data_IF_277564180051
#
_entry.id   IF_277564180051
#
_cell.length_a   1.000
_cell.length_b   1.000
_cell.length_c   1.000
_cell.angle_alpha   90.00
_cell.angle_beta   90.00
_cell.angle_gamma   90.00
#
_symmetry.space_group_name_H-M   'P 1'
#
loop_
_entity.id
_entity.type
_entity.pdbx_description
1 polymer ?
#
# COMPACT_ATOMS: atom_id res chain seq x y z
N UNK A 1 19.32 -60.00 -84.45
CA UNK A 1 19.71 -59.36 -82.89
C UNK A 1 19.51 -57.86 -83.44
N UNK A 2 18.67 -57.77 -82.30
CA UNK A 2 17.68 -56.32 -81.72
C UNK A 2 17.43 -55.13 -82.77
N UNK A 3 16.72 -55.11 -83.04
CA UNK A 3 15.55 -53.65 -83.60
C UNK A 3 14.95 -52.62 -82.66
N UNK A 4 14.47 -51.53 -82.85
CA UNK A 4 14.43 -50.82 -81.93
C UNK A 4 15.09 -49.29 -82.00
N UNK A 5 14.47 -48.21 -83.04
CA UNK A 5 13.44 -47.75 -83.27
C UNK A 5 13.61 -46.62 -82.11
N UNK A 6 13.54 -45.08 -82.01
CA UNK A 6 12.22 -44.39 -82.25
C UNK A 6 12.61 -42.76 -82.76
N UNK A 7 11.50 -42.69 -83.93
CA UNK A 7 11.35 -41.66 -84.22
C UNK A 7 9.98 -41.08 -83.56
N UNK A 8 10.28 -39.96 -83.33
CA UNK A 8 9.06 -39.00 -82.37
C UNK A 8 9.35 -37.59 -81.62
N UNK A 9 9.07 -36.67 -81.82
CA UNK A 9 7.91 -35.73 -82.67
C UNK A 9 8.10 -34.28 -82.48
N UNK A 10 7.90 -33.69 -84.22
CA UNK A 10 7.48 -32.53 -83.71
C UNK A 10 6.22 -31.91 -83.09
N UNK A 11 6.14 -31.01 -81.84
CA UNK A 11 4.96 -31.07 -81.78
C UNK A 11 5.43 -29.23 -81.13
N UNK A 12 5.50 -28.47 -82.24
CA UNK A 12 4.73 -26.77 -82.28
C UNK A 12 4.11 -26.71 -82.32
N UNK A 13 3.18 -26.10 -82.01
CA UNK A 13 1.35 -25.86 -81.84
C UNK A 13 0.74 -26.01 -81.43
N UNK A 14 0.58 -25.39 -80.00
CA UNK A 14 -0.96 -25.75 -79.43
C UNK A 14 -0.98 -24.36 -78.34
N UNK A 15 -1.51 -23.13 -78.61
CA UNK A 15 -1.92 -22.08 -77.54
C UNK A 15 -3.62 -22.31 -77.25
N UNK A 16 -3.34 -22.94 -75.56
CA UNK A 16 -4.96 -23.17 -75.32
C UNK A 16 -4.63 -21.83 -74.20
N UNK A 17 -5.40 -21.31 -74.19
CA UNK A 17 -6.46 -19.94 -73.32
C UNK A 17 -6.88 -20.74 -72.08
N UNK A 18 -5.99 -20.55 -71.42
CA UNK A 18 -6.17 -20.62 -69.95
C UNK A 18 -6.96 -19.63 -69.83
N UNK A 19 -8.40 -20.00 -68.79
CA UNK A 19 -9.34 -19.14 -68.22
C UNK A 19 -8.30 -18.16 -67.05
N UNK A 20 -7.91 -16.99 -66.78
CA UNK A 20 -7.07 -16.55 -65.82
C UNK A 20 -8.09 -16.32 -65.12
N UNK A 21 -8.55 -16.89 -63.74
CA UNK A 21 -9.55 -16.48 -62.92
C UNK A 21 -9.15 -15.25 -62.32
N UNK A 22 -9.42 -14.18 -62.07
CA UNK A 22 -8.59 -13.26 -61.16
C UNK A 22 -9.09 -13.82 -59.63
N UNK A 23 -8.16 -14.18 -58.86
CA UNK A 23 -7.97 -14.32 -57.01
C UNK A 23 -8.41 -13.05 -56.96
N UNK A 24 -9.37 -13.55 -56.15
CA UNK A 24 -10.03 -12.32 -55.18
C UNK A 24 -8.94 -11.97 -54.12
N UNK A 25 -8.40 -10.57 -54.68
CA UNK A 25 -7.52 -9.59 -53.61
C UNK A 25 -7.97 -9.95 -52.41
N UNK A 26 -7.78 -10.93 -51.45
CA UNK A 26 -8.10 -11.35 -50.06
C UNK A 26 -6.89 -10.02 -49.47
N UNK A 27 -7.69 -8.95 -48.47
CA UNK A 27 -7.40 -7.95 -48.14
C UNK A 27 -6.02 -8.47 -48.03
N UNK A 28 -5.14 -7.43 -47.87
CA UNK A 28 -3.88 -7.40 -47.34
C UNK A 28 -4.10 -7.97 -45.97
N UNK A 29 -3.13 -9.11 -45.12
CA UNK A 29 -2.48 -9.27 -44.25
C UNK A 29 -2.00 -8.45 -43.49
N UNK A 30 -2.88 -7.01 -42.59
CA UNK A 30 -2.59 -5.85 -42.05
C UNK A 30 -1.61 -6.63 -41.06
N UNK A 31 -0.38 -6.59 -41.63
CA UNK A 31 0.92 -6.58 -41.37
C UNK A 31 1.27 -5.41 -40.60
N UNK A 32 1.11 -5.00 -38.91
CA UNK A 32 0.96 -4.43 -38.56
C UNK A 32 2.76 -3.91 -38.23
N UNK A 33 3.31 -3.62 -39.50
CA UNK A 33 4.53 -2.79 -39.07
C UNK A 33 4.46 -1.88 -38.12
N UNK A 34 4.61 -2.37 -36.87
CA UNK A 34 4.51 -1.11 -36.09
C UNK A 34 6.15 -0.85 -36.03
N UNK A 35 6.24 0.17 -36.27
CA UNK A 35 8.29 -0.52 -36.40
C UNK A 35 8.70 -0.56 -34.95
N UNK A 36 9.51 -1.17 -34.98
CA UNK A 36 10.20 -1.80 -34.07
C UNK A 36 10.22 -1.48 -32.69
N UNK A 37 11.08 -0.27 -32.98
CA UNK A 37 11.66 0.84 -31.95
C UNK A 37 10.67 1.91 -31.44
N UNK A 38 9.38 2.08 -31.70
CA UNK A 38 8.13 2.80 -31.01
C UNK A 38 7.60 1.28 -30.70
N UNK A 39 7.22 0.53 -30.93
CA UNK A 39 6.79 -0.66 -30.34
C UNK A 39 6.92 -1.35 -29.03
N UNK A 40 8.49 -1.53 -29.05
CA UNK A 40 9.39 -1.72 -27.95
C UNK A 40 8.97 -0.54 -26.51
N UNK A 41 9.21 0.87 -26.89
CA UNK A 41 8.68 1.28 -25.58
C UNK A 41 7.77 1.98 -24.93
N UNK A 42 6.65 1.65 -26.12
CA UNK A 42 5.68 2.02 -25.52
C UNK A 42 4.87 0.01 -25.15
N UNK A 43 5.21 -0.89 -25.84
CA UNK A 43 5.12 -1.95 -24.71
C UNK A 43 5.67 -2.03 -23.52
N UNK A 44 6.85 -1.55 -23.77
CA UNK A 44 7.74 -1.20 -21.88
C UNK A 44 6.67 -0.09 -21.11
N UNK A 45 5.97 0.89 -21.19
CA UNK A 45 5.63 2.03 -20.82
C UNK A 45 3.89 1.33 -20.58
N UNK A 46 3.55 0.56 -21.28
CA UNK A 46 2.08 -0.07 -20.62
C UNK A 46 2.81 -1.38 -19.95
N UNK A 47 3.92 -2.36 -19.66
CA UNK A 47 4.15 -3.10 -18.72
C UNK A 47 4.20 -2.55 -17.21
N UNK A 48 5.07 -1.26 -17.43
CA UNK A 48 5.31 -0.48 -16.15
C UNK A 48 3.94 -0.11 -15.61
N UNK A 49 2.86 0.81 -16.41
CA UNK A 49 1.59 1.03 -15.78
C UNK A 49 0.61 -0.06 -15.35
N UNK A 50 1.37 -1.49 -16.38
CA UNK A 50 0.55 -2.86 -15.32
C UNK A 50 1.32 -3.16 -14.26
N UNK A 51 2.93 -3.05 -14.00
CA UNK A 51 3.35 -3.32 -12.67
C UNK A 51 2.87 -2.33 -11.59
N UNK A 52 3.16 -1.06 -12.11
CA UNK A 52 2.85 -0.05 -11.03
C UNK A 52 1.12 -0.34 -10.05
N UNK A 53 0.36 -0.60 -11.39
CA UNK A 53 -1.49 -0.22 -11.03
C UNK A 53 -1.49 -2.06 -10.15
N UNK A 54 -0.73 -2.72 -10.40
CA UNK A 54 -0.89 -4.20 -9.64
C UNK A 54 0.42 -3.73 -8.33
N UNK A 55 1.17 -3.37 -8.16
CA UNK A 55 1.96 -3.16 -7.00
C UNK A 55 0.81 -2.15 -6.25
N UNK A 56 0.35 -0.93 -6.64
CA UNK A 56 -0.58 -0.04 -5.96
C UNK A 56 -1.56 -0.95 -5.17
N UNK A 57 -2.29 -2.46 -5.76
CA UNK A 57 -2.82 -3.01 -5.79
C UNK A 57 -2.81 -3.90 -3.82
N UNK A 58 -1.50 -4.27 -4.33
CA UNK A 58 -1.18 -4.67 -3.37
C UNK A 58 -0.74 -3.99 -1.71
N UNK A 59 0.09 -2.93 -1.80
CA UNK A 59 0.29 -1.58 -0.90
C UNK A 59 -0.50 -1.62 -0.16
N UNK A 60 -1.95 -1.30 -0.88
CA UNK A 60 -3.22 -0.75 -0.25
C UNK A 60 -4.17 -1.91 0.73
N UNK A 61 -3.60 -3.35 0.23
CA UNK A 61 -4.20 -4.46 1.09
C UNK A 61 -3.27 -4.64 2.57
N UNK A 62 -2.00 -4.26 2.48
CA UNK A 62 -1.53 -4.98 3.38
C UNK A 62 -0.80 -4.03 4.55
N UNK A 63 -0.61 -4.13 5.26
CA UNK A 63 -0.72 -2.96 6.44
C UNK A 63 0.83 -2.49 6.73
N UNK A 64 0.94 -1.34 7.29
CA UNK A 64 2.54 -1.03 7.14
C UNK A 64 3.68 -1.32 7.73
N UNK A 65 3.24 -1.88 8.74
CA UNK A 65 4.18 -2.80 9.29
C UNK A 65 4.98 -4.07 8.51
N UNK A 66 4.00 -4.30 7.86
CA UNK A 66 3.75 -5.73 6.45
C UNK A 66 4.74 -5.32 5.50
N UNK A 67 4.70 -4.07 5.02
CA UNK A 67 5.00 -3.40 3.53
C UNK A 67 6.49 -3.09 3.75
N UNK A 68 7.17 -2.96 4.96
CA UNK A 68 8.32 -2.72 4.54
C UNK A 68 8.88 -4.13 4.96
N UNK A 69 8.60 -5.13 5.85
CA UNK A 69 9.00 -6.64 5.41
C UNK A 69 9.03 -7.23 4.55
N UNK A 70 7.97 -7.11 3.65
CA UNK A 70 7.73 -7.70 1.86
C UNK A 70 8.70 -6.61 1.23
N UNK A 71 8.59 -5.39 1.28
CA UNK A 71 9.61 -4.79 0.36
C UNK A 71 10.85 -5.24 0.50
N UNK A 72 11.63 -5.38 2.09
CA UNK A 72 12.42 -5.73 1.91
C UNK A 72 13.15 -7.43 1.30
N UNK A 73 12.04 -8.04 1.96
CA UNK A 73 12.15 -9.83 0.80
C UNK A 73 12.31 -9.66 -0.32
N UNK A 74 11.47 -8.65 -0.86
CA UNK A 74 11.26 -8.58 -2.49
C UNK A 74 12.43 -7.90 -2.98
N UNK A 75 12.91 -7.12 -2.17
CA UNK A 75 14.15 -6.60 -2.72
C UNK A 75 15.29 -7.48 -2.81
N UNK A 76 15.53 -8.01 -1.44
CA UNK A 76 16.68 -9.50 -1.56
C UNK A 76 16.23 -10.80 -2.69
N UNK A 77 14.92 -11.21 -3.04
CA UNK A 77 14.99 -11.78 -3.61
C UNK A 77 15.15 -11.64 -5.49
N UNK A 78 14.65 -10.17 -5.65
CA UNK A 78 14.88 -9.27 -6.73
C UNK A 78 16.21 -9.37 -7.11
N UNK A 79 17.23 -8.43 -6.04
CA UNK A 79 18.60 -8.79 -6.23
C UNK A 79 19.38 -9.97 -6.87
N UNK A 80 18.98 -11.33 -5.45
CA UNK A 80 19.82 -12.59 -5.45
C UNK A 80 19.56 -12.94 -6.51
N UNK A 81 17.95 -13.07 -7.30
CA UNK A 81 18.09 -13.18 -8.54
C UNK A 81 18.74 -12.98 -9.74
N UNK A 82 18.84 -11.97 -9.87
CA UNK A 82 19.27 -11.18 -10.86
C UNK A 82 21.21 -11.21 -10.53
N UNK A 83 21.29 -11.44 -9.48
CA UNK A 83 22.91 -11.36 -8.57
C UNK A 83 23.47 -13.05 -9.14
N UNK A 84 22.30 -13.99 -9.23
CA UNK A 84 22.61 -15.12 -9.66
C UNK A 84 22.70 -15.15 -11.21
N UNK A 85 21.72 -14.97 -11.89
CA UNK A 85 21.91 -14.78 -13.26
C UNK A 85 22.66 -14.16 -13.66
N UNK A 86 23.39 -13.16 -12.93
CA UNK A 86 24.73 -12.52 -13.50
C UNK A 86 25.69 -13.37 -13.51
N UNK A 87 25.86 -14.40 -12.55
CA UNK A 87 27.01 -15.01 -12.15
C UNK A 87 26.70 -16.21 -12.91
N UNK A 88 25.64 -16.70 -13.73
CA UNK A 88 25.35 -17.82 -14.27
C UNK A 88 25.48 -17.26 -16.29
N UNK A 89 26.67 -16.69 -16.81
CA UNK A 89 26.37 -16.76 -18.00
C UNK A 89 25.72 -17.68 -19.48
N UNK A 90 25.66 -18.97 -18.85
CA UNK A 90 24.76 -19.89 -19.64
C UNK A 90 23.96 -20.49 -18.93
N UNK A 91 22.83 -19.85 -18.46
CA UNK A 91 21.54 -20.63 -18.09
C UNK A 91 20.82 -21.58 -18.89
N UNK A 92 20.56 -22.71 -19.11
CA UNK A 92 19.52 -23.46 -19.89
C UNK A 92 18.10 -22.38 -20.31
N UNK A 93 17.26 -22.91 -20.92
CA UNK A 93 16.30 -21.80 -21.20
C UNK A 93 14.90 -22.35 -19.89
N UNK A 94 15.41 -23.74 -19.14
CA UNK A 94 14.40 -23.73 -18.06
C UNK A 94 14.84 -23.56 -16.83
N UNK A 95 15.86 -22.99 -16.82
CA UNK A 95 17.13 -22.59 -15.46
C UNK A 95 15.78 -21.16 -15.58
N UNK A 96 16.08 -20.35 -17.13
CA UNK A 96 15.77 -18.99 -16.91
C UNK A 96 14.11 -18.52 -16.45
N UNK A 97 13.30 -20.13 -17.32
CA UNK A 97 11.91 -19.97 -16.58
C UNK A 97 11.34 -20.07 -15.20
N UNK A 98 12.45 -21.16 -14.86
CA UNK A 98 12.41 -21.50 -12.80
C UNK A 98 12.99 -20.24 -12.28
N UNK A 99 13.82 -19.09 -12.41
CA UNK A 99 14.36 -18.01 -11.66
C UNK A 99 13.19 -16.91 -11.94
N UNK A 100 12.76 -16.79 -12.95
CA UNK A 100 11.68 -16.35 -13.20
C UNK A 100 9.90 -16.20 -12.57
N UNK A 101 10.02 -17.51 -12.63
CA UNK A 101 8.83 -17.92 -11.65
C UNK A 101 9.60 -17.65 -10.16
N UNK A 102 10.62 -17.52 -9.65
CA UNK A 102 10.96 -17.53 -8.17
C UNK A 102 10.70 -16.33 -7.88
N UNK A 103 11.17 -15.18 -8.89
CA UNK A 103 10.78 -14.18 -8.60
C UNK A 103 9.57 -13.09 -8.70
N UNK A 104 9.15 -13.82 -9.78
CA UNK A 104 7.40 -13.43 -9.57
C UNK A 104 6.91 -13.99 -8.97
N UNK A 105 6.92 -14.76 -8.43
CA UNK A 105 5.55 -16.20 -7.65
C UNK A 105 5.42 -14.73 -6.45
N UNK A 106 6.06 -14.72 -5.37
CA UNK A 106 5.42 -14.00 -4.31
C UNK A 106 4.60 -12.27 -4.74
N UNK A 107 5.56 -12.07 -5.76
CA UNK A 107 4.18 -10.63 -6.54
C UNK A 107 3.13 -11.47 -7.10
N UNK A 108 2.68 -12.60 -7.34
CA UNK A 108 1.64 -12.55 -7.92
C UNK A 108 0.49 -13.61 -6.54
N UNK A 109 1.41 -14.06 -5.56
CA UNK A 109 0.85 -14.20 -4.13
C UNK A 109 -0.31 -12.78 -3.53
N UNK A 110 1.08 -12.12 -3.38
CA UNK A 110 0.17 -10.35 -2.90
C UNK A 110 -0.83 -10.01 -4.26
N UNK A 111 -0.85 -10.13 -5.20
CA UNK A 111 -1.96 -9.73 -6.30
C UNK A 111 -2.91 -10.74 -5.69
N UNK A 112 -3.12 -11.87 -5.59
CA UNK A 112 -4.32 -12.83 -5.46
C UNK A 112 -4.95 -12.69 -3.80
N UNK A 113 -3.77 -12.18 -2.75
CA UNK A 113 -4.42 -12.01 -1.43
C UNK A 113 -5.53 -10.83 -1.57
N UNK A 114 -4.36 -9.69 -2.16
CA UNK A 114 -4.93 -8.44 -2.29
C UNK A 114 -6.51 -8.24 -3.05
N UNK A 115 -6.54 -9.20 -4.01
CA UNK A 115 -7.97 -9.20 -4.91
C UNK A 115 -9.20 -10.48 -4.24
N UNK A 116 -8.91 -11.02 -3.74
CA UNK A 116 -9.26 -12.24 -2.85
C UNK A 116 -10.26 -11.88 -1.33
N UNK A 117 -9.59 -10.88 -0.75
CA UNK A 117 -9.89 -10.34 0.60
C UNK A 117 -9.74 -11.82 1.39
N UNK A 118 -8.88 -12.57 1.05
CA UNK A 118 -8.72 -13.70 1.76
C UNK A 118 -7.00 -13.46 2.79
N UNK A 119 -7.41 -12.46 3.86
CA UNK A 119 -6.79 -12.65 5.23
C UNK A 119 -6.08 -13.85 5.36
N UNK A 120 -4.61 -14.28 4.85
CA UNK A 120 -4.27 -15.38 5.37
C UNK A 120 -3.43 -15.21 7.03
N UNK A 121 -3.34 -15.55 8.06
CA UNK A 121 -2.32 -15.88 9.02
C UNK A 121 -1.22 -16.06 8.96
N UNK A 122 -0.02 -14.84 8.68
CA UNK A 122 1.73 -15.54 8.99
C UNK A 122 2.14 -15.65 9.76
N UNK A 123 2.25 -16.80 11.10
CA UNK A 123 3.11 -16.87 11.87
C UNK A 123 4.05 -17.60 11.01
N UNK A 124 5.23 -18.18 11.09
CA UNK A 124 6.33 -16.94 12.47
C UNK A 124 8.03 -17.22 11.93
N UNK A 125 8.46 -16.55 12.08
CA UNK A 125 10.26 -17.00 11.79
C UNK A 125 10.56 -15.45 12.40
N UNK A 126 9.90 -15.34 13.73
CA UNK A 126 11.21 -13.70 14.37
C UNK A 126 12.57 -13.69 14.24
N UNK A 127 12.83 -12.79 14.09
CA UNK A 127 14.03 -11.75 14.99
C UNK A 127 14.14 -10.65 14.32
N UNK A 128 14.08 -9.19 15.87
CA UNK A 128 14.61 -8.35 16.20
C UNK A 128 13.38 -7.35 15.08
N UNK A 129 12.80 -7.15 16.77
CA UNK A 129 12.19 -5.49 16.66
C UNK A 129 12.08 -4.42 15.92
N UNK A 130 11.26 -3.92 14.81
CA UNK A 130 10.43 -2.75 14.96
C UNK A 130 9.51 -2.45 15.67
N UNK A 131 9.37 -1.31 17.07
CA UNK A 131 8.99 -1.90 17.64
C UNK A 131 7.24 -0.76 16.88
N UNK A 132 6.38 -1.36 16.80
CA UNK A 132 5.30 -0.71 17.43
C UNK A 132 5.60 -0.20 18.63
N UNK A 133 5.71 0.59 19.05
CA UNK A 133 5.43 1.14 20.43
C UNK A 133 4.02 0.71 20.68
N UNK A 134 3.54 0.11 21.20
CA UNK A 134 2.27 -0.13 22.11
C UNK A 134 2.24 1.40 22.88
N UNK A 135 2.12 2.31 22.43
CA UNK A 135 2.06 3.45 23.30
C UNK A 135 0.89 3.28 23.65
N UNK A 136 0.03 2.82 25.34
CA UNK A 136 -0.67 2.80 26.38
C UNK A 136 -1.11 4.42 26.77
N UNK A 137 -2.13 3.96 26.76
CA UNK A 137 -3.25 5.81 27.42
C UNK A 137 -4.98 5.34 27.79
N UNK A 138 -5.33 6.27 28.50
CA UNK A 138 -6.83 6.30 28.25
C UNK A 138 -7.38 6.27 26.94
N UNK A 139 -6.68 6.70 26.51
CA UNK A 139 -6.78 7.03 25.02
C UNK A 139 -5.40 7.23 23.71
N UNK A 140 -5.64 6.81 22.99
CA UNK A 140 -4.44 6.54 21.78
C UNK A 140 -4.75 7.26 20.33
N UNK A 141 -3.70 7.97 20.27
CA UNK A 141 -3.89 8.50 18.95
C UNK A 141 -2.78 8.15 17.55
N UNK A 142 -3.07 7.65 16.84
CA UNK A 142 -1.90 7.77 15.71
C UNK A 142 -2.17 8.15 14.66
N UNK A 143 -1.13 9.23 14.10
CA UNK A 143 -0.58 10.01 13.19
C UNK A 143 -0.07 9.76 11.89
N UNK A 144 -0.58 9.22 10.65
CA UNK A 144 -0.87 8.39 9.88
C UNK A 144 -1.34 9.66 8.56
N UNK A 145 -0.56 9.37 7.09
CA UNK A 145 -1.08 10.09 6.21
C UNK A 145 -1.31 11.98 5.95
N UNK A 146 -0.96 12.58 7.75
CA UNK A 146 -0.96 13.83 8.06
C UNK A 146 -2.82 14.29 8.84
N UNK A 147 -3.29 12.98 9.07
CA UNK A 147 -4.34 13.00 10.15
C UNK A 147 -4.01 12.45 11.32
N UNK A 148 -4.72 12.51 12.07
CA UNK A 148 -4.79 11.70 13.10
C UNK A 148 -6.08 10.18 12.80
N UNK A 149 -5.87 9.09 13.38
CA UNK A 149 -7.00 7.87 13.09
C UNK A 149 -8.06 8.14 13.40
N UNK A 150 -8.44 8.68 14.31
CA UNK A 150 -9.77 9.14 15.32
C UNK A 150 -9.65 10.51 14.78
N UNK A 151 -11.51 10.77 14.80
CA UNK A 151 -11.51 12.23 14.77
C UNK A 151 -12.24 12.89 16.52
N UNK A 152 -12.45 11.79 17.08
CA UNK A 152 -12.74 12.00 18.73
C UNK A 152 -11.94 11.00 19.80
N UNK A 153 -11.87 11.74 21.10
CA UNK A 153 -11.10 10.92 22.41
C UNK A 153 -12.18 11.16 23.55
N UNK A 154 -12.28 10.27 24.12
CA UNK A 154 -13.25 10.46 25.51
C UNK A 154 -12.20 9.90 26.73
N UNK A 155 -12.31 10.81 27.64
CA UNK A 155 -11.54 11.19 28.77
C UNK A 155 -12.96 10.81 30.27
N UNK A 156 -12.05 10.87 31.59
CA UNK A 156 -12.67 10.81 32.17
C UNK A 156 -12.37 12.30 33.03
N UNK A 157 -13.76 12.81 33.12
CA UNK A 157 -13.43 14.17 34.40
C UNK A 157 -12.72 14.07 35.66
N UNK A 158 -11.81 15.01 36.36
CA UNK A 158 -11.20 15.24 37.08
C UNK A 158 -10.35 14.68 37.66
N UNK A 159 -9.92 13.53 36.86
CA UNK A 159 -8.87 12.76 37.13
C UNK A 159 -7.72 12.96 36.02
N UNK A 160 -6.37 12.61 36.56
CA UNK A 160 -5.31 12.99 35.15
C UNK A 160 -5.80 11.62 34.51
N UNK A 161 -5.56 12.02 33.31
CA UNK A 161 -5.65 11.16 31.60
C UNK A 161 -4.16 10.87 31.12
N UNK A 162 -3.94 9.58 30.87
CA UNK A 162 -2.80 9.57 29.90
C UNK A 162 -2.79 9.14 28.72
N UNK A 163 -2.53 10.62 27.54
CA UNK A 163 -2.80 10.00 26.08
C UNK A 163 -1.46 9.43 25.63
N UNK A 164 -2.21 8.67 24.73
CA UNK A 164 -0.91 7.97 23.78
C UNK A 164 -1.05 8.62 22.50
N UNK A 165 0.45 9.04 22.05
CA UNK A 165 0.63 9.32 20.08
C UNK A 165 1.20 8.50 19.50
N UNK A 166 1.30 8.20 18.63
CA UNK A 166 1.94 6.90 17.82
C UNK A 166 2.62 7.66 16.27
N UNK A 167 3.41 8.17 16.37
CA UNK A 167 3.58 9.20 15.02
C UNK A 167 4.22 8.59 13.90
N UNK A 168 3.35 7.71 13.10
CA UNK A 168 3.88 6.77 11.79
C UNK A 168 4.14 8.01 10.61
N UNK A 169 3.86 8.72 10.62
CA UNK A 169 4.50 9.90 9.38
C UNK A 169 5.92 10.22 9.79
N UNK A 170 6.37 10.59 8.90
CA UNK A 170 7.49 11.54 8.48
C UNK A 170 7.82 12.47 8.75
N UNK A 171 6.51 13.50 9.22
CA UNK A 171 6.84 14.91 10.09
C UNK A 171 6.70 14.78 11.61
N UNK A 172 7.31 16.08 12.01
CA UNK A 172 6.74 15.68 13.63
C UNK A 172 5.07 16.10 13.67
N UNK A 173 4.41 15.32 14.83
CA UNK A 173 3.17 15.92 15.34
C UNK A 173 3.28 16.27 16.75
N UNK A 174 2.31 16.78 17.33
CA UNK A 174 2.01 16.71 18.35
C UNK A 174 0.56 16.77 19.12
N UNK A 175 -0.24 16.68 20.27
CA UNK A 175 -1.73 16.91 20.95
C UNK A 175 -1.74 18.23 21.48
N UNK A 176 -2.71 18.95 20.90
CA UNK A 176 -2.86 20.24 21.91
C UNK A 176 -4.35 19.88 22.13
N UNK A 177 -5.10 20.25 23.40
CA UNK A 177 -6.37 20.27 24.03
C UNK A 177 -6.77 21.76 24.23
N UNK A 178 -7.68 22.20 23.74
CA UNK A 178 -7.98 23.79 23.93
C UNK A 178 -9.92 23.31 24.47
N UNK A 179 -9.97 24.73 24.72
CA UNK A 179 -12.19 24.85 25.00
C UNK A 179 -12.81 25.10 23.83
N UNK A 180 -12.25 25.13 22.60
CA UNK A 180 -13.31 25.24 21.48
C UNK A 180 -12.11 25.17 20.47
N UNK A 181 -12.73 25.27 19.08
CA UNK A 181 -11.83 25.18 17.83
C UNK A 181 -11.67 26.87 17.83
N UNK A 182 -12.82 27.50 18.18
CA UNK A 182 -11.54 29.27 17.96
C UNK A 182 -10.23 28.81 18.78
N UNK A 183 -10.20 29.06 19.77
CA UNK A 183 -9.34 28.21 20.69
C UNK A 183 -8.05 27.76 19.87
N UNK A 184 -8.23 26.50 19.61
CA UNK A 184 -7.29 25.70 18.97
C UNK A 184 -6.51 26.52 17.31
N UNK A 185 -7.62 27.54 16.38
CA UNK A 185 -7.18 28.28 15.55
C UNK A 185 -6.01 29.47 15.84
N UNK A 186 -6.57 29.81 16.88
CA UNK A 186 -5.64 30.96 17.35
C UNK A 186 -4.39 30.79 18.32
N UNK A 187 -4.43 29.25 18.87
CA UNK A 187 -2.96 28.37 19.28
C UNK A 187 -3.11 29.58 20.46
N UNK A 188 -4.41 29.87 21.66
CA UNK A 188 -4.12 30.66 22.50
C UNK A 188 -5.19 29.65 23.71
N UNK A 189 -4.36 29.63 25.04
CA UNK A 189 -5.36 29.34 26.35
C UNK A 189 -5.49 27.58 26.21
N UNK A 190 -4.57 27.20 25.66
CA UNK A 190 -4.29 25.47 25.53
C UNK A 190 -5.04 25.00 26.83
N UNK A 191 -5.60 24.28 27.26
CA UNK A 191 -5.60 23.45 28.24
C UNK A 191 -4.57 22.36 28.60
N UNK A 192 -4.31 21.54 27.44
CA UNK A 192 -3.07 20.79 27.19
C UNK A 192 -2.01 21.45 25.98
N UNK A 193 -1.18 21.34 26.31
CA UNK A 193 0.07 21.59 24.84
C UNK A 193 1.17 20.62 25.06
N UNK A 194 1.11 19.18 24.43
CA UNK A 194 2.05 18.33 24.45
C UNK A 194 3.29 18.61 23.30
N UNK A 195 4.70 18.02 23.88
CA UNK A 195 5.69 17.91 23.01
C UNK A 195 5.44 17.19 21.71
N UNK A 196 6.59 18.13 20.97
CA UNK A 196 6.14 17.68 19.61
C UNK A 196 7.40 16.19 19.67
N UNK A 197 6.49 15.15 19.06
CA UNK A 197 6.63 13.79 18.58
C UNK A 197 7.66 13.76 17.13
N UNK A 198 9.02 13.34 17.69
CA UNK A 198 9.39 12.95 15.76
C UNK A 198 8.90 11.93 15.25
N UNK A 199 9.26 11.79 13.55
CA UNK A 199 8.74 10.69 12.88
C UNK A 199 9.15 9.51 13.28
N UNK A 200 8.27 9.26 12.94
CA UNK A 200 7.93 7.00 13.39
C UNK A 200 8.43 7.07 15.00
N UNK A 201 8.13 8.09 15.74
CA UNK A 201 8.32 7.81 17.47
C UNK A 201 7.00 7.52 17.99
N UNK A 202 7.13 8.14 19.29
CA UNK A 202 5.60 7.70 19.93
C UNK A 202 6.16 8.03 21.08
N UNK A 203 5.08 8.67 22.35
CA UNK A 203 4.94 9.29 23.50
C UNK A 203 4.06 9.20 24.23
N UNK A 204 3.70 9.20 25.37
CA UNK A 204 2.66 9.17 26.51
C UNK A 204 2.23 10.63 27.33
N UNK A 205 1.09 11.46 26.89
CA UNK A 205 0.88 12.51 27.36
C UNK A 205 0.06 12.48 28.42
N UNK A 206 1.00 12.83 30.19
CA UNK A 206 -0.37 12.92 31.03
C UNK A 206 -0.87 14.57 31.22
N UNK A 207 -2.13 14.16 31.36
CA UNK A 207 -2.94 15.40 31.09
C UNK A 207 -3.71 16.15 32.34
N UNK A 208 -3.54 16.96 32.46
CA UNK A 208 -3.73 17.58 34.07
C UNK A 208 -5.49 17.29 33.92
N UNK A 209 -6.29 16.85 35.37
CA UNK A 209 -7.60 16.95 35.03
C UNK A 209 -8.22 17.54 34.57
N UNK A 210 -9.38 17.32 33.21
CA UNK A 210 -10.01 18.19 32.81
C UNK A 210 -11.50 18.18 33.03
N UNK A 211 -12.66 19.22 33.08
CA UNK A 211 -13.80 19.44 33.49
C UNK A 211 -14.76 18.80 32.47
N UNK A 212 -15.75 18.23 32.84
CA UNK A 212 -16.51 17.53 32.00
C UNK A 212 -17.05 18.30 30.97
N UNK A 213 -16.98 17.94 29.86
CA UNK A 213 -17.72 18.41 28.72
C UNK A 213 -16.83 18.16 27.51
N UNK A 214 -17.11 19.23 26.11
CA UNK A 214 -16.74 18.75 24.94
C UNK A 214 -15.43 20.43 25.28
N UNK A 215 -14.41 19.55 24.74
CA UNK A 215 -12.92 20.52 23.91
C UNK A 215 -12.83 19.77 22.99
N UNK A 216 -11.60 20.27 22.40
CA UNK A 216 -11.55 20.72 20.91
C UNK A 216 -9.86 19.78 20.82
N UNK A 217 -9.19 18.81 19.85
CA UNK A 217 -8.00 18.73 20.02
C UNK A 217 -7.24 18.85 19.06
N UNK A 218 -6.08 19.37 18.50
CA UNK A 218 -5.48 19.56 17.40
C UNK A 218 -3.90 19.22 17.36
N UNK A 219 -3.23 18.89 16.30
CA UNK A 219 -1.79 19.09 16.23
C UNK A 219 -1.33 20.62 15.83
N UNK A 220 -0.95 20.65 16.38
CA UNK A 220 -0.20 22.76 16.35
C UNK A 220 0.68 22.74 15.21
N UNK A 221 1.14 22.01 14.62
CA UNK A 221 2.24 21.76 13.40
C UNK A 221 1.05 21.68 12.25
N UNK A 222 0.21 21.11 12.03
CA UNK A 222 -0.45 20.96 11.17
C UNK A 222 -2.21 20.67 11.60
N UNK A 223 -2.78 22.25 11.55
CA UNK A 223 -4.05 22.29 12.42
C UNK A 223 -5.51 22.01 11.79
N UNK A 224 -5.07 21.08 10.51
CA UNK A 224 -6.10 20.30 10.03
C UNK A 224 -6.11 18.88 10.49
N UNK A 225 -5.27 18.51 11.11
CA UNK A 225 -5.13 17.32 12.02
C UNK A 225 -6.13 17.68 13.70
N UNK A 226 -7.61 17.35 13.78
CA UNK A 226 -7.87 17.68 14.75
C UNK A 226 -9.73 17.25 15.28
N UNK A 227 -9.54 16.83 15.93
CA UNK A 227 -11.15 16.59 16.73
C UNK A 227 -11.77 16.63 17.98
N UNK A 228 -12.91 16.07 18.49
CA UNK A 228 -13.27 16.43 19.52
C UNK A 228 -12.82 15.72 20.90
N UNK A 229 -12.80 16.77 22.24
CA UNK A 229 -12.50 15.81 23.26
C UNK A 229 -13.82 15.72 23.81
N UNK A 230 -14.13 14.62 24.59
CA UNK A 230 -15.37 14.08 25.16
C UNK A 230 -15.07 13.67 26.69
N UNK A 231 -15.23 14.50 27.62
CA UNK A 231 -14.29 14.56 28.95
C UNK A 231 -16.08 14.38 29.71
N UNK A 232 -16.01 13.04 30.02
CA UNK A 232 -17.56 12.63 30.32
C UNK A 232 -17.50 12.60 31.99
N UNK A 233 -18.45 13.23 32.75
CA UNK A 233 -18.92 13.25 33.92
C UNK A 233 -18.98 11.81 34.77
N UNK A 234 -17.59 12.01 35.65
CA UNK A 234 -17.72 10.87 36.76
C UNK A 234 -18.93 10.95 37.43
N UNK A 235 -19.90 9.81 37.62
CA UNK A 235 -20.75 9.82 38.08
C UNK A 235 -20.61 9.83 39.87
N UNK A 236 -20.37 10.55 40.50
CA UNK A 236 -20.00 10.90 41.75
C UNK A 236 -21.69 10.27 42.26
N UNK A 237 -21.53 8.78 42.65
CA UNK A 237 -23.23 8.36 43.78
C UNK A 237 -22.87 9.38 44.59
N UNK A 238 -23.68 10.33 44.87
CA UNK A 238 -23.52 11.03 46.47
C UNK A 238 -24.32 10.26 47.11
N UNK A 239 -23.57 9.56 48.31
CA UNK A 239 -24.60 8.91 49.19
C UNK A 239 -24.38 10.49 50.34
N UNK A 240 -25.49 10.63 50.25
CA UNK A 240 -26.11 11.96 50.87
C UNK A 240 -25.81 11.49 52.40
N UNK A 241 -24.66 12.16 53.26
CA UNK A 241 -24.82 11.96 54.75
C UNK A 241 -26.51 12.76 55.35
N UNK A 242 -27.13 11.96 55.45
CA UNK A 242 -28.45 12.49 56.30
C UNK A 242 -27.67 12.75 57.63
N UNK A 243 -27.14 14.16 57.60
CA UNK A 243 -27.26 14.65 59.07
C UNK A 243 -28.55 15.03 59.49
N UNK A 244 -28.92 14.74 60.59
CA UNK A 244 -30.33 14.45 61.36
C UNK A 244 -30.04 14.49 62.71
N UNK A 245 -29.69 15.57 62.95
CA UNK A 245 -29.70 15.82 64.59
C UNK A 245 -30.72 16.83 64.89
N UNK A 246 -31.80 16.72 65.90
CA UNK A 246 -32.90 17.03 66.79
C UNK A 246 -33.49 16.54 67.31
N UNK A 247 -33.31 16.25 68.38
CA UNK A 247 -34.46 16.18 69.89
C UNK A 247 -34.41 15.17 70.73
#
# INVERSE_FOLDING_TARGET
>A
MSHEEHNSESSSMMDEVRIRVPKPNLPDEIRFNAPLPILIPLAALAAIAVIAFLFSRVLLAVPREAAILIAIVMAANILGGFAFAALRPKLSRSQRIELAMVIGYPLLIGIVIAQLGFGAPAEEASAEAGGASAVEGDAVLVAENLAFDTDAIDLAAGETQTIGLDNQDSAPHNLAIYKNEQAGVSQEGALFDGEDVPAGSSTEYEVDPLDAGKMYFQCDLHPSMKGDVVVAGGGQGGSGKNQDGGG
#
